data_IF_737349040504
#
_entry.id   IF_737349040504
#
_cell.length_a   1.000
_cell.length_b   1.000
_cell.length_c   1.000
_cell.angle_alpha   90.00
_cell.angle_beta   90.00
_cell.angle_gamma   90.00
#
_symmetry.space_group_name_H-M   'P 1'
#
loop_
_entity.id
_entity.type
_entity.pdbx_description
1 polymer ?
#
# COMPACT_ATOMS: atom_id res chain seq x y z
N UNK A 1 -5.56 10.31 -9.96
CA UNK A 1 -5.46 10.30 -11.53
C UNK A 1 -5.84 11.38 -12.33
N UNK A 2 -5.17 12.33 -12.35
CA UNK A 2 -4.83 13.51 -13.30
C UNK A 2 -4.58 13.74 -14.76
N UNK A 3 -6.01 13.50 -15.32
CA UNK A 3 -6.49 14.06 -16.51
C UNK A 3 -5.94 12.24 -17.53
N UNK A 4 -6.15 11.08 -17.10
CA UNK A 4 -5.52 10.45 -17.34
C UNK A 4 -4.31 9.08 -16.98
N UNK A 5 -3.46 9.93 -16.20
CA UNK A 5 -2.51 9.47 -16.09
C UNK A 5 -2.17 9.05 -14.36
N UNK A 6 -1.93 7.96 -14.84
CA UNK A 6 -1.41 7.17 -13.47
C UNK A 6 0.28 7.35 -13.05
N UNK A 7 0.27 6.99 -11.50
CA UNK A 7 1.27 7.44 -10.92
C UNK A 7 1.97 5.96 -10.33
N UNK A 8 3.11 5.67 -10.43
CA UNK A 8 3.16 4.57 -9.88
C UNK A 8 5.25 4.14 -9.57
N UNK A 9 5.74 3.56 -8.48
CA UNK A 9 7.39 3.00 -8.58
C UNK A 9 7.35 1.69 -8.41
N UNK A 10 8.54 1.48 -8.26
CA UNK A 10 9.20 0.18 -8.16
C UNK A 10 9.02 -0.41 -6.90
N UNK A 11 9.26 -1.34 -6.51
CA UNK A 11 9.45 -2.49 -5.32
C UNK A 11 10.62 -1.94 -5.07
N UNK A 12 11.17 -2.80 -3.78
CA UNK A 12 11.95 -2.81 -3.25
C UNK A 12 13.58 -2.88 -4.69
N UNK A 13 14.38 -2.07 -3.76
CA UNK A 13 15.73 -2.05 -4.68
C UNK A 13 16.15 -1.62 -6.03
N UNK A 14 14.89 -0.70 -6.60
CA UNK A 14 15.20 0.06 -7.97
C UNK A 14 15.76 1.28 -7.35
N UNK A 15 15.60 2.00 -8.48
CA UNK A 15 15.82 3.68 -8.22
C UNK A 15 14.60 4.38 -7.78
N UNK A 16 15.08 4.86 -6.42
CA UNK A 16 14.00 5.72 -5.75
C UNK A 16 12.85 6.74 -6.86
N UNK A 17 12.05 5.79 -7.67
CA UNK A 17 11.59 7.25 -8.81
C UNK A 17 10.19 6.56 -8.56
N UNK A 18 9.53 8.07 -9.03
CA UNK A 18 7.62 7.80 -9.31
C UNK A 18 8.02 7.65 -11.40
N UNK A 19 7.40 6.92 -11.22
CA UNK A 19 6.75 6.40 -13.06
C UNK A 19 5.32 7.33 -13.48
N UNK A 20 5.21 7.45 -14.35
CA UNK A 20 4.11 8.47 -14.82
C UNK A 20 3.45 7.55 -15.93
N UNK A 21 2.26 6.51 -16.50
CA UNK A 21 2.50 5.96 -17.52
C UNK A 21 0.40 6.46 -18.06
N UNK A 22 0.42 6.53 -19.37
CA UNK A 22 -0.99 6.56 -19.53
C UNK A 22 -1.82 4.83 -19.43
N UNK A 23 -3.18 5.15 -19.96
CA UNK A 23 -3.96 4.27 -20.42
C UNK A 23 -3.58 2.70 -21.32
N UNK A 24 -3.04 3.19 -21.84
CA UNK A 24 -2.13 2.15 -23.05
C UNK A 24 -0.93 1.52 -21.82
N UNK A 25 -0.66 1.74 -20.58
CA UNK A 25 0.53 1.14 -20.07
C UNK A 25 1.95 1.79 -20.79
N UNK A 26 2.01 3.03 -21.30
CA UNK A 26 3.11 3.95 -21.92
C UNK A 26 3.55 4.81 -20.68
N UNK A 27 4.85 4.31 -20.31
CA UNK A 27 5.78 5.44 -19.68
C UNK A 27 5.66 6.73 -20.21
N UNK A 28 5.33 7.54 -19.84
CA UNK A 28 4.99 9.44 -20.52
C UNK A 28 6.05 10.05 -19.34
N UNK A 29 6.21 9.58 -18.15
CA UNK A 29 7.57 10.66 -18.27
C UNK A 29 8.38 10.00 -16.76
N UNK A 30 8.78 10.18 -16.11
CA UNK A 30 9.49 9.64 -14.38
C UNK A 30 10.18 10.69 -13.58
N UNK A 31 10.36 10.42 -12.61
CA UNK A 31 10.94 11.64 -11.44
C UNK A 31 11.89 10.75 -10.88
N UNK A 32 13.06 10.98 -10.69
CA UNK A 32 13.83 10.36 -9.41
C UNK A 32 13.40 11.10 -8.23
N UNK A 33 13.44 11.07 -6.70
CA UNK A 33 13.48 11.96 -5.91
C UNK A 33 15.01 11.79 -5.35
N UNK A 34 15.03 13.29 -4.89
CA UNK A 34 16.34 13.58 -4.73
C UNK A 34 16.05 14.02 -3.26
N UNK A 35 16.82 14.07 -2.02
CA UNK A 35 16.78 14.59 -1.01
C UNK A 35 17.80 15.81 -1.52
N UNK A 36 17.82 17.59 -1.05
CA UNK A 36 18.60 17.99 -0.91
C UNK A 36 19.19 18.46 -0.08
N UNK A 37 19.34 17.25 1.25
CA UNK A 37 20.40 17.01 2.16
C UNK A 37 21.62 16.12 1.86
N UNK A 38 22.16 16.03 2.54
CA UNK A 38 23.31 14.89 2.65
C UNK A 38 22.76 13.13 2.75
N UNK A 39 21.61 12.97 2.58
CA UNK A 39 21.07 11.65 2.82
C UNK A 39 20.22 11.14 1.74
N UNK A 40 20.87 10.13 0.91
CA UNK A 40 20.15 9.82 -0.21
C UNK A 40 18.90 8.73 0.35
N UNK A 41 18.05 9.59 -0.90
CA UNK A 41 16.75 8.47 -0.53
C UNK A 41 17.15 7.01 -1.12
N UNK A 42 16.50 5.80 -0.45
CA UNK A 42 16.63 4.62 -0.79
C UNK A 42 15.17 4.08 -1.41
N UNK A 43 15.01 3.00 -2.23
CA UNK A 43 14.03 2.73 -2.09
C UNK A 43 14.13 0.99 -1.58
N UNK A 44 13.67 0.93 -0.20
CA UNK A 44 14.61 -0.14 0.72
C UNK A 44 13.55 -1.70 0.31
N UNK A 45 11.85 -1.08 0.55
CA UNK A 45 10.90 -1.82 -0.06
C UNK A 45 9.38 -0.69 0.30
N UNK A 46 9.27 -0.65 -1.13
CA UNK A 46 8.42 0.67 -1.55
C UNK A 46 7.14 -0.30 -1.83
N UNK A 47 6.35 -0.26 -1.34
CA UNK A 47 4.88 -1.39 -1.27
C UNK A 47 3.99 -0.93 -1.98
N UNK A 48 3.25 0.21 -1.42
CA UNK A 48 2.11 1.57 -2.00
C UNK A 48 2.02 2.76 -2.10
N UNK A 49 1.45 3.56 -2.41
CA UNK A 49 1.19 4.70 -2.44
C UNK A 49 -0.23 5.05 -2.99
N UNK A 50 -0.53 6.57 -2.07
CA UNK A 50 -1.53 7.57 -2.16
C UNK A 50 -1.30 9.14 -2.47
N UNK A 51 -2.11 9.50 -2.34
CA UNK A 51 -2.12 10.97 -2.88
C UNK A 51 -3.38 11.99 -1.85
N UNK A 52 -2.74 13.16 -1.17
CA UNK A 52 -4.22 14.48 -1.52
C UNK A 52 -3.45 15.17 -2.50
N UNK A 53 -4.44 16.06 -1.94
CA UNK A 53 -4.63 17.63 -3.33
C UNK A 53 -2.47 18.30 -3.34
N UNK A 54 -1.58 17.76 -2.00
CA UNK A 54 -0.57 18.65 -1.82
C UNK A 54 0.32 17.65 -1.55
N UNK A 55 0.01 16.53 -1.48
CA UNK A 55 1.41 15.29 -1.11
C UNK A 55 0.75 13.60 -1.44
N UNK A 56 1.99 13.51 -1.99
CA UNK A 56 1.58 12.11 -2.32
C UNK A 56 2.95 11.10 -1.41
N UNK A 57 2.13 10.30 -0.91
CA UNK A 57 3.33 9.72 0.62
C UNK A 57 2.82 7.86 -0.06
N UNK A 58 3.96 7.36 0.16
CA UNK A 58 4.91 6.52 -0.38
C UNK A 58 5.36 5.33 0.86
N UNK A 59 4.32 4.45 0.78
CA UNK A 59 4.74 3.28 1.77
C UNK A 59 5.97 2.33 1.87
N UNK A 60 7.64 3.08 2.13
CA UNK A 60 8.57 2.45 2.88
C UNK A 60 8.21 1.27 4.05
N UNK A 61 7.44 0.70 3.61
CA UNK A 61 6.70 -0.34 4.97
C UNK A 61 7.35 -1.91 4.51
N UNK A 62 7.78 -2.70 3.54
CA UNK A 62 7.64 -3.93 3.50
C UNK A 62 8.88 -4.40 4.50
N UNK A 63 8.42 -5.36 5.00
CA UNK A 63 9.27 -5.89 6.12
C UNK A 63 9.33 -7.66 6.08
N UNK A 64 9.69 -8.22 5.00
CA UNK A 64 9.31 -9.29 4.62
C UNK A 64 9.87 -10.51 5.76
N UNK A 65 10.68 -10.03 6.76
CA UNK A 65 11.40 -10.73 7.72
C UNK A 65 11.07 -10.53 9.05
N UNK A 66 10.28 -9.22 8.99
CA UNK A 66 9.72 -9.00 10.44
C UNK A 66 10.85 -7.74 11.19
N UNK A 67 12.14 -7.66 10.49
CA UNK A 67 13.17 -7.43 11.54
C UNK A 67 13.53 -5.55 10.82
N UNK A 68 13.08 -4.91 10.32
CA UNK A 68 13.24 -3.60 9.81
C UNK A 68 12.73 -2.62 10.63
N UNK A 69 13.68 -2.02 11.06
CA UNK A 69 13.01 -0.60 11.86
C UNK A 69 13.24 0.75 11.84
N UNK A 70 13.55 0.80 10.74
CA UNK A 70 13.44 2.09 9.69
C UNK A 70 12.39 2.46 8.43
N UNK A 71 10.89 1.58 9.42
CA UNK A 71 10.24 1.88 8.61
C UNK A 71 9.30 3.30 8.58
N UNK A 72 8.67 3.22 7.44
CA UNK A 72 8.68 5.13 7.03
C UNK A 72 7.58 5.08 6.01
N UNK A 73 6.67 6.11 6.06
CA UNK A 73 5.93 7.12 4.78
C UNK A 73 6.81 8.34 4.31
N UNK A 74 7.24 8.25 3.21
CA UNK A 74 7.81 9.26 2.26
C UNK A 74 6.77 10.14 1.53
N UNK A 75 6.99 11.45 2.67
CA UNK A 75 6.24 12.69 1.67
C UNK A 75 7.03 13.38 0.88
N UNK A 76 6.06 13.40 -0.09
CA UNK A 76 6.33 13.95 -1.11
C UNK A 76 5.48 14.94 -2.01
N UNK A 77 5.89 16.46 -2.34
CA UNK A 77 5.01 17.36 -2.63
C UNK A 77 4.26 17.00 -4.18
N UNK A 78 3.07 17.48 -4.06
CA UNK A 78 2.20 17.18 -5.58
C UNK A 78 2.72 18.13 -6.91
N UNK A 79 3.88 19.81 -6.48
CA UNK A 79 3.40 20.68 -7.26
C UNK A 79 5.00 20.49 -8.52
N UNK A 80 6.23 19.57 -7.34
CA UNK A 80 7.48 19.79 -7.93
C UNK A 80 7.98 18.67 -7.62
N UNK A 81 7.83 17.52 -6.98
CA UNK A 81 8.28 16.33 -6.47
C UNK A 81 9.04 16.22 -5.41
N UNK A 82 9.43 17.58 -4.74
CA UNK A 82 10.54 17.49 -3.93
C UNK A 82 9.76 17.09 -2.83
N UNK A 83 11.18 16.29 -1.92
CA UNK A 83 10.63 15.19 -0.56
C UNK A 83 10.43 16.48 0.28
N UNK A 84 9.15 15.90 1.16
CA UNK A 84 9.09 16.79 2.52
C UNK A 84 9.16 16.57 3.82
N UNK A 85 9.54 15.18 3.52
CA UNK A 85 10.22 14.37 4.73
C UNK A 85 9.76 13.00 4.87
N UNK A 86 9.76 12.51 6.41
CA UNK A 86 9.57 11.25 6.31
C UNK A 86 8.96 10.74 7.40
N UNK A 87 7.85 10.55 7.45
CA UNK A 87 7.01 10.32 8.86
C UNK A 87 7.71 8.78 9.38
N UNK A 88 8.48 8.36 10.28
CA UNK A 88 8.86 7.59 10.42
C UNK A 88 8.07 6.73 11.97
N UNK A 89 7.73 5.67 11.60
CA UNK A 89 7.22 4.76 13.16
C UNK A 89 8.06 2.96 13.29
N UNK A 90 6.89 2.43 13.86
CA UNK A 90 7.47 1.34 14.92
C UNK A 90 6.21 0.70 15.23
N UNK A 91 6.02 -0.52 14.76
CA UNK A 91 4.89 -1.31 15.42
C UNK A 91 4.93 -1.81 17.13
N UNK A 92 4.40 -1.15 18.14
CA UNK A 92 4.36 -1.29 19.47
C UNK A 92 4.81 -2.95 20.18
N UNK A 93 3.94 -4.02 19.30
CA UNK A 93 4.44 -5.09 19.20
C UNK A 93 5.62 -5.89 19.17
N UNK A 94 6.21 -5.38 17.92
CA UNK A 94 7.20 -5.97 17.47
C UNK A 94 8.71 -5.54 18.21
N UNK A 95 9.04 -6.81 18.44
CA UNK A 95 10.18 -7.22 19.33
C UNK A 95 11.86 -7.14 18.92
N UNK A 96 12.43 -6.69 19.25
CA UNK A 96 13.77 -6.48 19.22
C UNK A 96 14.00 -7.00 17.38
N UNK A 97 14.83 -6.19 16.79
CA UNK A 97 15.20 -6.62 15.44
C UNK A 97 16.53 -7.71 15.78
N UNK A 98 16.65 -8.82 15.55
CA UNK A 98 17.21 -9.37 16.04
C UNK A 98 17.74 -9.99 13.84
N UNK A 99 18.46 -9.25 13.74
CA UNK A 99 18.87 -9.33 12.24
C UNK A 99 19.77 -10.86 11.59
N UNK A 100 19.81 -11.60 12.45
CA UNK A 100 20.49 -13.01 12.23
C UNK A 100 19.48 -14.26 12.22
N UNK A 101 18.03 -13.81 12.54
CA UNK A 101 17.31 -15.34 12.24
C UNK A 101 15.78 -14.71 11.31
N UNK A 102 15.72 -14.91 10.07
CA UNK A 102 14.62 -14.04 9.71
C UNK A 102 13.68 -14.96 10.03
N UNK A 103 12.46 -13.86 10.71
CA UNK A 103 10.99 -14.44 11.00
C UNK A 103 10.34 -14.58 9.96
N UNK A 104 9.94 -15.68 9.02
CA UNK A 104 8.99 -15.45 8.06
C UNK A 104 7.13 -15.49 8.13
N UNK A 105 7.05 -15.68 8.99
CA UNK A 105 5.76 -15.88 9.93
C UNK A 105 5.71 -14.59 10.72
N UNK A 106 5.03 -13.58 10.75
CA UNK A 106 4.73 -12.26 11.48
C UNK A 106 3.62 -11.43 10.57
N UNK A 107 3.50 -10.41 11.01
CA UNK A 107 2.06 -9.33 11.00
C UNK A 107 2.70 -8.06 10.84
N UNK A 108 4.18 -8.14 10.58
CA UNK A 108 5.00 -6.45 10.47
C UNK A 108 5.29 -5.85 9.40
N UNK A 109 4.83 -6.68 8.43
CA UNK A 109 5.08 -5.98 6.92
C UNK A 109 3.74 -5.53 6.72
N UNK A 110 3.53 -4.30 5.51
CA UNK A 110 2.23 -3.81 5.20
C UNK A 110 2.74 -3.20 4.10
N UNK A 111 1.84 -3.65 2.97
CA UNK A 111 1.16 -3.73 1.92
C UNK A 111 0.44 -2.98 1.22
N UNK A 112 -0.76 -2.28 2.22
CA UNK A 112 -1.79 -1.06 1.63
C UNK A 112 -1.33 -0.12 2.23
N UNK A 113 -1.91 0.91 1.58
CA UNK A 113 -1.52 2.74 2.49
C UNK A 113 -3.21 2.90 1.62
N UNK A 114 -3.55 4.19 2.36
CA UNK A 114 -4.77 4.89 1.86
C UNK A 114 -4.83 6.16 2.88
N UNK A 115 -5.80 7.26 2.20
CA UNK A 115 -5.81 8.04 3.49
C UNK A 115 -7.34 8.38 3.77
N UNK A 116 -8.08 8.12 5.26
CA UNK A 116 -9.05 7.74 5.80
C UNK A 116 -8.46 9.77 6.65
N UNK A 117 -9.88 10.43 6.16
CA UNK A 117 -9.98 11.21 7.34
C UNK A 117 -8.53 12.23 6.95
N UNK A 118 -8.43 12.61 8.30
CA UNK A 118 -7.03 13.17 8.55
C UNK A 118 -5.72 12.36 8.93
N UNK A 119 -6.15 10.69 8.44
CA UNK A 119 -4.63 10.06 8.84
C UNK A 119 -4.41 9.52 7.50
N UNK A 120 -2.85 8.63 7.40
CA UNK A 120 -2.53 7.55 6.65
C UNK A 120 -2.80 6.38 7.30
N UNK A 121 -3.61 5.46 6.53
CA UNK A 121 -3.97 4.24 7.03
C UNK A 121 -3.19 3.35 6.55
N UNK A 122 -2.78 2.35 7.33
CA UNK A 122 -1.99 0.89 6.69
C UNK A 122 -2.27 -0.37 6.99
N UNK A 123 -2.20 -0.77 6.16
CA UNK A 123 -2.94 -2.47 6.37
C UNK A 123 -1.56 -3.38 6.45
N UNK A 124 -1.72 -4.15 7.31
CA UNK A 124 -0.36 -5.53 7.20
C UNK A 124 -1.11 -6.75 6.53
N UNK A 125 0.16 -7.25 5.84
CA UNK A 125 -0.10 -8.13 5.57
C UNK A 125 0.98 -9.67 6.55
N UNK A 126 -0.64 -10.19 7.36
CA UNK A 126 0.19 -11.36 8.57
C UNK A 126 0.10 -12.15 7.90
N UNK A 127 1.34 -12.65 7.36
CA UNK A 127 1.71 -14.31 6.97
C UNK A 127 1.93 -15.25 8.05
N UNK A 128 1.53 -14.88 8.93
CA UNK A 128 1.37 -15.93 10.21
C UNK A 128 -0.33 -16.58 10.27
N UNK A 129 -1.32 -15.84 10.02
CA UNK A 129 -2.84 -15.58 10.18
C UNK A 129 -3.66 -15.73 9.39
N UNK A 130 -3.18 -14.88 7.99
CA UNK A 130 -4.13 -14.16 6.89
C UNK A 130 -4.99 -13.65 7.34
N UNK A 131 -4.64 -12.54 8.34
CA UNK A 131 -5.41 -11.66 9.01
C UNK A 131 -4.64 -10.19 8.44
N UNK A 132 -5.57 -9.21 8.76
CA UNK A 132 -4.96 -8.09 8.45
C UNK A 132 -5.39 -7.23 9.56
N UNK A 133 -3.92 -6.32 9.94
CA UNK A 133 -4.11 -5.19 11.18
C UNK A 133 -4.42 -4.04 10.25
N UNK A 134 -5.41 -3.32 10.82
CA UNK A 134 -5.53 -1.82 10.52
C UNK A 134 -4.48 -0.78 11.88
N UNK A 135 -3.92 -0.21 11.10
CA UNK A 135 -2.99 1.16 11.72
C UNK A 135 -3.01 2.58 11.21
N UNK A 136 -3.04 3.19 12.02
CA UNK A 136 -3.39 4.54 12.12
C UNK A 136 -2.05 5.60 12.08
N UNK A 137 -2.26 6.61 11.44
CA UNK A 137 -0.29 7.38 11.15
C UNK A 137 -0.95 8.67 11.33
N UNK A 138 -0.32 9.05 11.75
CA UNK A 138 -0.65 11.10 12.30
C UNK A 138 0.28 11.49 10.94
N UNK A 139 -0.50 11.76 9.76
CA UNK A 139 0.37 12.55 8.57
C UNK A 139 1.16 13.88 8.96
N UNK A 140 1.05 14.79 9.74
CA UNK A 140 1.45 15.99 10.85
C UNK A 140 2.48 15.89 11.86
N UNK A 141 3.08 14.41 12.15
CA UNK A 141 3.85 14.49 13.09
C UNK A 141 4.98 14.53 12.52
N UNK A 142 5.99 15.26 13.21
CA UNK A 142 7.70 14.70 13.08
C UNK A 142 8.30 13.83 13.57
N UNK A 143 7.50 13.42 15.00
CA UNK A 143 8.27 12.49 15.73
C UNK A 143 8.04 11.06 15.25
N UNK A 144 8.67 10.06 15.17
CA UNK A 144 8.54 8.43 15.32
C UNK A 144 7.30 7.81 15.84
N UNK A 145 6.37 7.57 15.23
CA UNK A 145 5.31 6.77 16.05
C UNK A 145 5.01 5.43 16.55
N UNK A 146 4.30 5.16 17.40
CA UNK A 146 4.54 4.20 17.82
C UNK A 146 2.81 3.23 17.82
N UNK A 147 2.99 2.25 16.69
CA UNK A 147 1.60 2.18 16.26
C UNK A 147 1.01 1.06 17.21
N UNK A 148 -0.10 0.57 17.08
CA UNK A 148 -1.18 -0.13 18.16
C UNK A 148 -2.37 -0.13 16.68
N UNK A 149 -2.37 -1.41 16.72
CA UNK A 149 -3.69 -2.04 15.94
C UNK A 149 -5.31 -1.45 16.34
N UNK A 150 -5.88 -0.89 15.26
CA UNK A 150 -7.41 -0.47 15.83
C UNK A 150 -8.23 -1.36 15.57
N UNK A 151 -7.48 -2.42 14.73
CA UNK A 151 -9.21 -3.84 14.60
C UNK A 151 -7.93 -4.77 13.58
N UNK A 152 -8.10 -5.99 14.15
CA UNK A 152 -7.98 -7.02 12.94
C UNK A 152 -8.53 -7.82 12.52
N UNK A 153 -8.84 -7.82 10.69
CA UNK A 153 -10.07 -8.70 9.81
C UNK A 153 -9.47 -9.82 9.58
N UNK A 154 -9.91 -10.67 10.22
CA UNK A 154 -9.56 -11.86 9.25
C UNK A 154 -10.50 -12.28 7.78
N UNK A 155 -9.44 -11.88 6.92
CA UNK A 155 -9.67 -11.47 5.35
C UNK A 155 -9.24 -13.18 4.63
N UNK A 156 -8.27 -14.06 5.91
CA UNK A 156 -7.77 -15.17 5.13
C UNK A 156 -7.42 -15.22 3.75
N UNK A 157 -6.61 -14.21 3.24
CA UNK A 157 -5.38 -13.84 2.51
C UNK A 157 -4.33 -12.99 3.21
N UNK A 158 -3.34 -12.69 2.31
CA UNK A 158 -2.51 -12.14 1.96
C UNK A 158 -2.60 -10.94 1.69
N UNK A 159 -2.88 -9.45 2.27
CA UNK A 159 -3.06 -7.98 1.73
C UNK A 159 -2.22 -7.48 0.21
N UNK A 160 -1.91 -6.98 -0.40
CA UNK A 160 -1.04 -6.60 -1.40
C UNK A 160 -1.12 -4.96 -1.58
N UNK A 161 -2.22 -4.78 -1.31
CA UNK A 161 -2.81 -3.20 -2.01
C UNK A 161 -3.80 -2.75 -1.72
N UNK A 162 -4.23 -1.21 -1.34
CA UNK A 162 -4.98 -0.51 -0.95
C UNK A 162 -5.87 0.57 -1.87
N UNK A 163 -7.33 0.91 -1.47
CA UNK A 163 -7.29 1.92 -1.94
C UNK A 163 -8.74 2.83 -1.49
N UNK A 164 -8.70 3.91 -0.54
CA UNK A 164 -10.01 4.29 -0.27
C UNK A 164 -11.17 5.27 -0.95
N UNK A 165 -12.02 5.10 -1.26
CA UNK A 165 -12.70 6.40 -1.59
C UNK A 165 -13.94 7.32 -0.76
N UNK A 166 -13.40 8.59 0.01
CA UNK A 166 -14.16 9.12 1.01
C UNK A 166 -15.55 9.62 0.66
N UNK A 167 -15.99 9.81 -0.90
CA UNK A 167 -17.14 10.05 -1.19
C UNK A 167 -17.99 9.19 -1.26
N UNK A 168 -17.09 7.85 -1.43
CA UNK A 168 -18.17 6.31 -1.53
C UNK A 168 -18.01 5.64 -0.05
N UNK A 169 -17.62 5.79 0.86
CA UNK A 169 -17.07 5.44 2.02
C UNK A 169 -16.90 3.98 1.68
N UNK A 170 -15.53 3.66 0.21
CA UNK A 170 -15.42 2.60 0.53
C UNK A 170 -14.17 2.38 -0.08
N UNK A 171 -13.48 1.00 1.12
CA UNK A 171 -12.50 0.89 1.08
C UNK A 171 -12.53 -0.24 0.27
N UNK A 172 -11.40 -0.35 -0.39
CA UNK A 172 -11.24 -1.47 -1.46
C UNK A 172 -9.89 -2.13 -1.53
N UNK A 173 -9.41 -3.52 -1.14
CA UNK A 173 -8.28 -4.38 -0.85
C UNK A 173 -8.10 -5.65 -2.12
N UNK A 174 -6.91 -5.49 -2.61
CA UNK A 174 -6.07 -6.53 -3.37
C UNK A 174 -5.41 -7.47 -2.55
N UNK A 175 -5.55 -8.71 -2.69
CA UNK A 175 -4.79 -9.82 -1.83
C UNK A 175 -4.68 -11.39 -2.59
N UNK A 176 -3.82 -12.12 -1.92
CA UNK A 176 -4.10 -13.25 -2.66
C UNK A 176 -3.74 -14.47 -1.30
N UNK A 177 -3.92 -15.76 -1.58
CA UNK A 177 -3.88 -16.44 -0.65
C UNK A 177 -2.57 -17.92 -1.10
N UNK A 178 -2.51 -18.39 -0.43
CA UNK A 178 -1.66 -19.69 -0.43
C UNK A 178 -1.24 -20.55 -1.85
N UNK A 179 -2.72 -20.23 -2.64
CA UNK A 179 -3.06 -20.97 -3.94
C UNK A 179 -2.43 -20.14 -5.08
N UNK A 180 -2.28 -18.73 -4.76
CA UNK A 180 -2.20 -18.24 -6.15
C UNK A 180 -3.18 -17.91 -6.04
N UNK A 181 -4.42 -17.92 -6.30
CA UNK A 181 -5.72 -17.19 -6.09
C UNK A 181 -5.53 -15.79 -5.43
N UNK A 182 -6.04 -15.37 -6.30
CA UNK A 182 -6.47 -13.48 -6.35
C UNK A 182 -7.43 -12.73 -6.16
N UNK A 183 -7.92 -11.90 -5.17
CA UNK A 183 -9.10 -11.22 -4.18
C UNK A 183 -9.33 -9.82 -4.06
N UNK A 184 -10.73 -9.78 -4.85
CA UNK A 184 -10.74 -8.30 -4.19
C UNK A 184 -11.78 -8.14 -2.91
N UNK A 185 -11.25 -7.57 -2.33
CA UNK A 185 -11.89 -7.33 -0.56
C UNK A 185 -12.57 -5.93 -0.42
N UNK A 186 -13.87 -6.05 -0.36
CA UNK A 186 -14.81 -4.66 -0.59
C UNK A 186 -15.25 -4.53 0.49
N UNK A 187 -15.07 -2.74 1.41
CA UNK A 187 -15.65 -2.68 3.05
C UNK A 187 -16.69 -1.36 2.25
N UNK A 188 -17.88 -2.04 2.40
CA UNK A 188 -18.57 -0.93 2.18
C UNK A 188 -19.21 0.23 3.52
N UNK A 189 -19.32 1.16 3.31
CA UNK A 189 -19.54 2.43 4.41
C UNK A 189 -18.83 2.33 5.26
N UNK A 190 -17.24 2.40 5.14
CA UNK A 190 -16.01 2.14 5.94
C UNK A 190 -15.80 3.32 6.43
N UNK A 191 -15.93 3.73 7.29
CA UNK A 191 -15.26 4.80 8.12
C UNK A 191 -14.45 4.53 9.85
N UNK A 192 -13.85 5.37 10.55
CA UNK A 192 -13.03 5.37 11.62
C UNK A 192 -13.71 5.09 12.90
N UNK A 193 -15.14 5.72 12.55
CA UNK A 193 -16.05 5.56 14.14
C UNK A 193 -16.79 3.86 14.07
N UNK A 194 -16.78 3.47 12.50
CA UNK A 194 -17.64 2.18 12.75
C UNK A 194 -16.66 0.56 12.78
N UNK A 195 -15.51 0.66 12.64
CA UNK A 195 -14.49 -0.20 12.01
C UNK A 195 -14.81 -1.49 12.70
N UNK A 196 -15.54 -1.82 14.19
CA UNK A 196 -15.46 -3.38 14.92
C UNK A 196 -16.75 -3.55 14.40
N UNK A 197 -17.57 -2.93 13.38
CA UNK A 197 -18.72 -3.44 12.84
C UNK A 197 -18.50 -3.47 11.19
N UNK A 198 -17.58 -3.57 10.61
CA UNK A 198 -17.39 -3.68 9.22
C UNK A 198 -17.26 -4.97 8.96
N UNK A 199 -18.75 -5.93 7.84
CA UNK A 199 -18.34 -6.56 7.36
C UNK A 199 -17.96 -6.01 5.56
N UNK A 200 -16.88 -7.29 5.37
CA UNK A 200 -16.55 -7.37 3.72
C UNK A 200 -17.11 -8.17 2.93
N UNK A 201 -16.86 -7.74 1.83
CA UNK A 201 -17.47 -9.00 0.34
C UNK A 201 -15.53 -9.39 -0.13
N UNK A 202 -15.53 -10.59 -0.47
CA UNK A 202 -14.19 -11.28 -1.03
C UNK A 202 -14.69 -11.63 -1.87
N UNK A 203 -14.36 -11.42 -3.12
CA UNK A 203 -14.71 -11.55 -4.82
C UNK A 203 -13.11 -11.94 -5.06
N UNK A 204 -13.48 -13.36 -5.68
CA UNK A 204 -12.43 -13.84 -6.53
C UNK A 204 -11.95 -13.17 -7.96
N UNK A 205 -10.95 -12.43 -7.92
CA UNK A 205 -10.51 -12.24 -9.51
C UNK A 205 -9.90 -13.66 -10.32
N UNK A 206 -10.89 -13.10 -11.55
CA UNK A 206 -10.38 -14.40 -12.30
C UNK A 206 -9.10 -14.22 -13.23
N UNK A 207 -7.83 -13.47 -12.82
CA UNK A 207 -6.85 -13.68 -13.07
C UNK A 207 -5.81 -14.85 -12.78
N UNK A 208 -4.84 -15.63 -13.40
CA UNK A 208 -4.22 -16.82 -12.95
C UNK A 208 -2.93 -16.28 -13.22
N UNK A 209 -1.63 -16.40 -12.56
CA UNK A 209 -0.50 -16.13 -12.74
C UNK A 209 -0.13 -14.49 -12.50
N UNK A 210 -0.50 -14.36 -11.67
CA UNK A 210 -0.06 -12.68 -12.02
C UNK A 210 -0.06 -12.59 -10.23
N UNK A 211 0.55 -11.47 -9.45
CA UNK A 211 0.31 -11.22 -8.42
C UNK A 211 -0.02 -9.62 -8.88
N UNK A 212 -1.33 -9.57 -8.06
CA UNK A 212 -2.28 -8.05 -8.12
C UNK A 212 -1.50 -7.57 -6.95
N UNK A 213 -0.53 -5.96 -6.96
CA UNK A 213 -0.12 -5.58 -6.00
C UNK A 213 -0.84 -4.08 -5.66
N UNK A 214 -1.70 -3.60 -6.35
CA UNK A 214 -1.99 -2.31 -6.66
C UNK A 214 -3.51 -1.55 -7.34
N UNK A 215 -4.47 -1.30 -6.45
CA UNK A 215 -5.70 -1.06 -6.80
C UNK A 215 -6.47 0.77 -7.05
N UNK A 216 -6.76 0.99 -7.92
CA UNK A 216 -7.76 2.60 -7.83
C UNK A 216 -9.38 2.03 -7.77
N UNK A 217 -9.57 2.49 -6.80
CA UNK A 217 -11.12 2.85 -7.00
C UNK A 217 -11.60 4.06 -8.05
N UNK A 218 -12.60 3.73 -8.80
CA UNK A 218 -13.39 4.48 -10.23
C UNK A 218 -14.18 5.31 -9.87
N UNK A 219 -15.12 3.79 -9.49
CA UNK A 219 -16.78 4.21 -8.89
C UNK A 219 -16.62 2.44 -8.24
N UNK A 220 -18.30 2.67 -7.33
CA UNK A 220 -18.51 1.76 -6.44
C UNK A 220 -18.29 0.28 -6.51
N UNK A 221 -18.41 -0.03 -8.31
CA UNK A 221 -18.17 -1.55 -9.07
C UNK A 221 -17.49 -1.24 -10.30
N UNK A 222 -16.52 -0.51 -10.43
CA UNK A 222 -15.14 -0.36 -11.13
C UNK A 222 -14.29 -0.16 -10.54
N UNK A 223 -12.80 -0.55 -11.12
CA UNK A 223 -11.71 -0.40 -10.17
C UNK A 223 -10.36 -0.65 -11.36
N UNK A 224 -9.60 0.04 -11.24
CA UNK A 224 -8.23 -0.33 -11.81
C UNK A 224 -7.32 -0.79 -10.95
N UNK A 225 -6.72 -2.22 -11.88
CA UNK A 225 -5.53 -2.64 -10.35
C UNK A 225 -4.58 -3.16 -11.41
N UNK A 226 -3.62 -3.27 -11.09
CA UNK A 226 -2.34 -3.69 -11.71
C UNK A 226 -1.30 -5.04 -11.20
N UNK A 227 -0.80 -5.48 -11.95
CA UNK A 227 0.32 -7.05 -11.63
C UNK A 227 1.42 -6.49 -12.26
N UNK A 228 2.17 -7.60 -10.98
CA UNK A 228 3.81 -7.02 -10.90
C UNK A 228 3.84 -8.59 -12.03
N UNK A 229 5.55 -8.33 -12.76
CA UNK A 229 5.90 -9.68 -13.57
C UNK A 229 6.54 -10.31 -12.91
N UNK A 230 6.38 -11.33 -12.10
CA UNK A 230 6.62 -12.44 -11.38
C UNK A 230 7.85 -13.53 -12.71
N UNK A 231 8.54 -12.76 -13.24
CA UNK A 231 8.82 -13.62 -14.83
C UNK A 231 8.31 -14.51 -15.70
N UNK A 232 7.15 -14.45 -15.84
CA UNK A 232 6.20 -15.36 -16.06
C UNK A 232 5.46 -14.33 -17.61
N UNK A 233 5.74 -12.90 -17.36
CA UNK A 233 4.91 -11.57 -18.75
C UNK A 233 5.19 -10.89 -17.97
N UNK A 234 4.84 -10.04 -18.96
CA UNK A 234 4.91 -8.56 -18.63
C UNK A 234 3.68 -8.07 -17.53
N UNK A 235 4.18 -7.16 -16.87
CA UNK A 235 3.11 -6.59 -16.07
C UNK A 235 1.50 -5.62 -16.52
N UNK A 236 0.62 -5.67 -16.39
CA UNK A 236 -0.62 -5.68 -16.63
C UNK A 236 -1.48 -4.60 -15.59
N UNK A 237 -1.90 -3.76 -16.44
CA UNK A 237 -3.22 -2.98 -16.07
C UNK A 237 -4.53 -3.69 -16.35
N UNK A 238 -5.62 -3.91 -15.09
CA UNK A 238 -6.96 -4.44 -15.74
C UNK A 238 -7.70 -3.42 -15.10
N UNK A 239 -9.00 -3.29 -15.64
CA UNK A 239 -9.81 -2.43 -15.76
C UNK A 239 -11.12 -3.78 -14.80
N UNK A 240 -10.94 -3.81 -13.80
CA UNK A 240 -11.97 -4.88 -13.09
C UNK A 240 -13.12 -4.39 -12.56
N UNK A 241 -14.42 -4.79 -12.95
CA UNK A 241 -15.94 -4.52 -13.46
C UNK A 241 -16.33 -5.64 -12.14
N UNK A 242 -17.18 -5.22 -10.95
CA UNK A 242 -17.90 -6.23 -10.30
C UNK A 242 -19.30 -6.05 -10.45
N UNK A 243 -20.06 -7.12 -10.63
CA UNK A 243 -21.85 -7.22 -10.79
C UNK A 243 -22.69 -7.04 -9.35
#
# INVERSE_FOLDING_TARGET
ILNEVFITHNDSGGEPSLYFFNLDGEIINSKKLEEESFWEIYNNDWEDITADEDYIYIADTGNNFGNRGNLNIIKVKTNDFSIEGKINFTYKDQEEFFYWIPKTKHKYDAEALFLIEDKIAILSKDRSNLFTDLYLIDKESNSKQVLESKITYDVNSLITGGDYNEELSLLALVSYNSKGSQYLILFENFKLENLAEKKFKKIKIPIERAQIEAIKIIDNKTFWITSEDEGIGNPYMYKLKVK
#
